data_IF_841856314572
#
_entry.id   IF_841856314572
#
_cell.length_a   1.000
_cell.length_b   1.000
_cell.length_c   1.000
_cell.angle_alpha   90.00
_cell.angle_beta   90.00
_cell.angle_gamma   90.00
#
_symmetry.space_group_name_H-M   'P 1'
#
loop_
_entity.id
_entity.type
_entity.pdbx_description
1 polymer ?
#
# COMPACT_ATOMS: atom_id res chain seq x y z
N UNK A 1 -86.22 -17.74 11.19
CA UNK A 1 -84.79 -17.55 11.33
C UNK A 1 -84.33 -15.68 11.24
N UNK A 2 -83.70 -15.25 12.29
CA UNK A 2 -83.69 -13.34 11.89
C UNK A 2 -82.46 -13.30 11.43
N UNK A 3 -82.42 -11.81 10.71
CA UNK A 3 -81.39 -11.08 9.60
C UNK A 3 -80.01 -10.83 10.59
N UNK A 4 -79.28 -10.66 9.57
CA UNK A 4 -78.26 -9.47 10.02
C UNK A 4 -76.47 -9.21 10.33
N UNK A 5 -76.05 -9.02 8.84
CA UNK A 5 -74.97 -7.66 9.01
C UNK A 5 -74.07 -7.75 10.87
N UNK A 6 -72.90 -8.12 10.86
CA UNK A 6 -71.72 -6.61 11.46
C UNK A 6 -70.45 -6.92 10.84
N UNK A 7 -69.88 -6.04 10.01
CA UNK A 7 -68.53 -5.86 9.59
C UNK A 7 -67.68 -5.57 10.50
N UNK A 8 -66.19 -6.07 10.37
CA UNK A 8 -64.89 -5.88 11.65
C UNK A 8 -63.39 -5.90 10.62
N UNK A 9 -63.03 -4.75 10.32
CA UNK A 9 -61.73 -4.63 9.82
C UNK A 9 -60.96 -4.34 10.60
N UNK A 10 -59.73 -5.09 10.88
CA UNK A 10 -58.41 -4.77 11.49
C UNK A 10 -57.14 -4.95 10.76
N UNK A 11 -56.59 -3.90 10.60
CA UNK A 11 -55.36 -3.52 10.03
C UNK A 11 -54.50 -4.74 10.30
N UNK A 12 -53.57 -4.79 9.14
CA UNK A 12 -52.55 -5.94 9.22
C UNK A 12 -51.19 -5.21 8.10
N UNK A 13 -49.76 -5.31 8.90
CA UNK A 13 -48.88 -4.93 8.09
C UNK A 13 -48.49 -3.45 8.29
N UNK A 14 -47.82 -3.13 9.18
CA UNK A 14 -46.35 -1.71 9.60
C UNK A 14 -45.12 -3.13 8.48
N UNK A 15 -45.01 -2.67 6.88
CA UNK A 15 -44.01 -3.23 6.61
C UNK A 15 -42.69 -2.30 6.61
N UNK A 16 -42.03 -2.78 7.47
CA UNK A 16 -40.93 -2.30 8.02
C UNK A 16 -39.35 -3.32 7.37
N UNK A 17 -39.87 -3.21 5.94
CA UNK A 17 -38.34 -3.72 4.90
C UNK A 17 -37.47 -2.54 5.62
N UNK A 18 -36.62 -3.16 6.38
CA UNK A 18 -35.29 -2.59 6.43
C UNK A 18 -34.31 -3.65 6.54
N UNK A 19 -33.43 -4.46 6.05
CA UNK A 19 -32.90 -5.18 6.38
C UNK A 19 -31.14 -4.22 6.15
N UNK A 20 -30.52 -4.17 7.38
CA UNK A 20 -29.35 -3.56 7.27
C UNK A 20 -28.54 -4.68 6.23
N UNK A 21 -28.52 -4.03 5.18
CA UNK A 21 -27.33 -4.65 4.16
C UNK A 21 -26.10 -4.24 5.13
N UNK A 22 -25.67 -5.10 5.79
CA UNK A 22 -23.56 -5.17 6.18
C UNK A 22 -23.02 -3.96 5.65
N UNK A 23 -23.28 -2.84 6.06
CA UNK A 23 -22.08 -1.92 6.00
C UNK A 23 -20.62 -1.49 7.10
N UNK A 24 -20.75 -2.49 7.42
CA UNK A 24 -19.90 -2.50 8.96
C UNK A 24 -19.12 -3.49 9.01
N UNK A 25 -18.55 -4.18 7.88
CA UNK A 25 -17.51 -5.40 7.44
C UNK A 25 -15.90 -4.53 7.39
N UNK A 26 -15.81 -3.61 6.72
CA UNK A 26 -15.11 -3.26 5.63
C UNK A 26 -14.40 -1.87 7.34
N UNK A 27 -14.79 -1.12 7.59
CA UNK A 27 -14.50 -0.28 8.59
C UNK A 27 -14.00 -1.11 9.78
N UNK A 28 -14.51 -2.01 10.48
CA UNK A 28 -13.72 -2.96 11.47
C UNK A 28 -12.45 -3.38 11.00
N UNK A 29 -12.63 -4.34 10.22
CA UNK A 29 -10.95 -4.61 9.17
C UNK A 29 -10.03 -4.09 9.22
N UNK A 30 -10.51 -2.34 8.19
CA UNK A 30 -9.40 -1.41 8.52
C UNK A 30 -8.55 -1.05 9.72
N UNK A 31 -9.71 -0.94 10.72
CA UNK A 31 -9.63 -0.80 12.01
C UNK A 31 -8.08 -1.82 12.82
N UNK A 32 -8.52 -3.06 12.75
CA UNK A 32 -7.85 -4.33 13.09
C UNK A 32 -6.79 -4.41 12.22
N UNK A 33 -6.64 -3.84 10.93
CA UNK A 33 -5.50 -4.55 10.63
C UNK A 33 -4.22 -3.13 10.85
N UNK A 34 -4.73 -2.15 10.61
CA UNK A 34 -3.83 -0.65 11.73
C UNK A 34 -3.39 -1.37 12.78
N UNK A 35 -3.83 -1.28 13.40
CA UNK A 35 -3.63 -2.10 15.57
C UNK A 35 -2.66 -3.29 15.13
N UNK A 36 -2.74 -3.75 13.94
CA UNK A 36 -1.46 -5.30 14.36
C UNK A 36 -0.80 -4.49 13.91
N UNK A 37 -0.66 -3.86 12.32
CA UNK A 37 0.55 -2.85 12.13
C UNK A 37 1.47 -2.41 13.33
N UNK A 38 0.92 -1.97 13.49
CA UNK A 38 1.38 -0.77 14.57
C UNK A 38 2.00 -1.57 15.89
N UNK A 39 1.22 -2.99 16.64
CA UNK A 39 1.83 -3.83 17.36
C UNK A 39 2.94 -4.77 17.07
N UNK A 40 2.86 -4.97 15.62
CA UNK A 40 4.45 -5.68 15.31
C UNK A 40 5.44 -4.60 14.90
N UNK A 41 4.84 -3.48 14.61
CA UNK A 41 5.83 -2.38 14.47
C UNK A 41 6.89 -2.06 15.78
N UNK A 42 6.23 -2.15 16.78
CA UNK A 42 6.61 -1.98 18.19
C UNK A 42 7.42 -3.17 18.82
N UNK A 43 6.56 -4.26 18.33
CA UNK A 43 7.67 -5.51 18.58
C UNK A 43 8.71 -5.66 17.88
N UNK A 44 9.12 -4.79 16.83
CA UNK A 44 10.36 -5.31 16.32
C UNK A 44 11.01 -3.58 16.51
N UNK A 45 10.57 -2.69 17.19
CA UNK A 45 11.94 -1.57 18.16
C UNK A 45 11.39 -0.41 16.33
N UNK A 46 10.09 -0.56 15.86
CA UNK A 46 10.69 0.42 14.80
C UNK A 46 9.13 1.53 15.18
N UNK A 47 9.53 2.59 14.72
CA UNK A 47 8.86 3.70 15.33
C UNK A 47 8.51 3.88 13.56
N UNK A 48 6.93 3.95 13.32
CA UNK A 48 6.28 3.96 12.25
C UNK A 48 5.26 5.36 12.01
N UNK A 49 4.46 6.03 11.20
CA UNK A 49 3.58 6.97 10.38
C UNK A 49 2.73 5.88 10.84
N UNK A 50 2.09 6.33 12.24
CA UNK A 50 0.88 5.75 12.57
C UNK A 50 -0.37 7.00 11.71
N UNK A 51 -0.20 7.94 11.23
CA UNK A 51 -1.04 8.74 10.31
C UNK A 51 -1.00 8.34 8.51
N UNK A 52 -0.09 7.67 8.50
CA UNK A 52 -0.05 7.69 7.17
C UNK A 52 -0.14 5.73 6.79
N UNK A 53 -0.88 5.35 7.55
CA UNK A 53 -0.53 3.41 7.38
C UNK A 53 -2.20 3.52 6.23
N UNK A 54 -1.54 2.88 5.04
CA UNK A 54 -2.45 2.73 3.58
C UNK A 54 -2.75 1.21 3.25
N UNK A 55 -3.79 1.06 3.15
CA UNK A 55 -4.45 -0.70 3.49
C UNK A 55 -4.85 -0.66 1.85
N UNK A 56 -4.61 -1.89 1.59
CA UNK A 56 -5.14 -2.56 -0.27
C UNK A 56 -5.63 -4.10 0.81
N UNK A 57 -7.16 -4.37 0.74
CA UNK A 57 -7.71 -5.50 0.74
C UNK A 57 -8.19 -5.87 -0.89
N UNK A 58 -8.51 -7.32 -1.30
CA UNK A 58 -8.98 -7.64 -2.12
C UNK A 58 -9.39 -9.59 -1.65
N UNK A 59 -9.91 -10.05 -2.52
CA UNK A 59 -10.71 -11.79 -2.22
C UNK A 59 -9.33 -12.41 -2.26
N UNK A 60 -7.64 -12.04 -2.91
CA UNK A 60 -7.16 -12.92 -3.01
C UNK A 60 -5.75 -12.46 -1.84
N UNK A 61 -6.10 -11.29 -1.23
CA UNK A 61 -4.91 -10.59 -0.15
C UNK A 61 -5.27 -9.38 0.23
N UNK A 62 -4.47 -9.31 1.42
CA UNK A 62 -4.09 -8.31 2.12
C UNK A 62 -2.84 -7.51 2.31
N UNK A 63 -2.58 -6.37 1.90
CA UNK A 63 -1.41 -5.20 2.25
C UNK A 63 -1.85 -4.33 3.23
N UNK A 64 -0.74 -4.02 3.94
CA UNK A 64 -1.12 -3.13 5.14
C UNK A 64 0.46 -2.25 4.77
N UNK A 65 0.69 -0.98 4.42
CA UNK A 65 1.81 -0.21 4.80
C UNK A 65 1.97 0.73 5.00
N UNK A 66 3.17 1.08 5.97
CA UNK A 66 3.45 2.84 6.34
C UNK A 66 5.32 3.00 6.26
N UNK A 67 5.03 4.00 6.38
CA UNK A 67 6.45 4.34 6.10
C UNK A 67 7.29 4.44 7.43
N UNK A 68 8.60 4.54 7.76
CA UNK A 68 9.39 4.59 8.88
C UNK A 68 9.74 5.82 9.38
N UNK A 69 9.31 6.05 10.87
CA UNK A 69 8.96 7.72 10.43
C UNK A 69 10.41 8.05 10.80
N UNK A 70 10.59 9.41 10.39
CA UNK A 70 12.06 10.17 10.06
C UNK A 70 12.80 10.05 8.75
N UNK A 71 12.33 9.08 8.24
CA UNK A 71 12.50 8.28 7.05
C UNK A 71 12.83 9.80 5.67
N UNK A 72 11.59 10.69 6.18
CA UNK A 72 11.41 11.67 5.68
C UNK A 72 12.54 12.96 5.32
N UNK A 73 13.43 12.68 6.23
CA UNK A 73 14.55 13.64 6.61
C UNK A 73 15.53 13.08 5.97
N UNK A 74 15.93 11.74 5.53
CA UNK A 74 16.88 11.07 5.38
C UNK A 74 17.48 11.56 3.60
N UNK A 75 18.58 12.22 3.43
CA UNK A 75 19.38 12.52 2.09
C UNK A 75 19.60 11.48 1.44
N UNK A 76 18.75 11.50 0.22
CA UNK A 76 19.36 10.93 -1.86
C UNK A 76 20.67 10.05 -1.23
N UNK A 77 21.59 10.50 -0.83
CA UNK A 77 22.89 10.30 -0.80
C UNK A 77 23.20 9.15 0.69
N UNK A 78 22.09 9.01 1.10
CA UNK A 78 21.95 7.77 2.34
C UNK A 78 21.86 6.61 1.70
N UNK A 79 21.08 6.20 0.57
CA UNK A 79 20.78 4.73 -0.09
C UNK A 79 21.68 4.44 -0.89
N UNK A 80 23.10 4.72 -0.61
CA UNK A 80 24.35 4.52 -1.33
C UNK A 80 24.33 3.18 0.30
N UNK A 81 24.17 2.92 1.20
CA UNK A 81 24.35 2.28 2.35
C UNK A 81 23.17 1.16 2.66
N UNK A 82 21.61 1.83 1.90
CA UNK A 82 20.59 1.25 2.15
C UNK A 82 19.94 2.11 3.84
N UNK A 83 18.79 2.18 3.30
CA UNK A 83 17.51 2.93 4.27
C UNK A 83 16.41 2.26 4.80
N UNK A 84 16.30 2.13 5.57
CA UNK A 84 14.86 1.72 6.11
C UNK A 84 13.43 2.46 5.88
N UNK A 85 12.61 2.62 4.94
CA UNK A 85 11.83 3.25 4.17
C UNK A 85 9.91 2.95 4.78
N UNK A 86 9.91 1.37 5.16
CA UNK A 86 8.71 1.41 5.38
C UNK A 86 9.04 0.39 6.11
N UNK A 87 7.19 0.10 6.38
CA UNK A 87 7.05 -1.31 7.41
C UNK A 87 5.56 -1.88 6.79
N UNK A 88 5.99 -3.10 6.27
CA UNK A 88 4.84 -4.02 5.63
C UNK A 88 3.84 -4.76 5.90
N UNK A 89 2.83 -4.93 6.02
CA UNK A 89 2.07 -6.46 6.43
C UNK A 89 1.98 -6.83 4.90
N UNK A 90 2.50 -8.51 4.13
CA UNK A 90 1.64 -8.46 2.73
C UNK A 90 1.60 -10.22 3.41
N UNK A 91 -0.31 -10.52 2.76
CA UNK A 91 -0.45 -11.30 2.76
C UNK A 91 -1.09 -11.65 1.50
N UNK A 92 -0.64 -12.45 0.46
CA UNK A 92 -0.81 -12.35 -0.69
C UNK A 92 -0.08 -13.91 -1.35
N UNK A 93 -1.11 -14.84 -2.03
CA UNK A 93 -0.17 -15.64 -2.72
C UNK A 93 0.50 -15.39 -3.82
N UNK A 94 -0.02 -13.96 -4.74
CA UNK A 94 0.74 -13.43 -5.77
C UNK A 94 2.08 -12.32 -5.38
N UNK A 95 2.09 -12.63 -4.27
CA UNK A 95 3.41 -11.82 -3.99
C UNK A 95 5.02 -12.92 -3.95
N UNK A 96 4.85 -13.56 -3.65
CA UNK A 96 5.85 -14.77 -3.61
C UNK A 96 6.63 -14.96 -2.43
N UNK A 97 6.30 -14.37 -1.18
CA UNK A 97 6.93 -14.33 0.49
C UNK A 97 5.77 -14.83 0.97
N UNK A 98 6.49 -15.32 2.24
CA UNK A 98 5.31 -15.74 3.19
C UNK A 98 4.31 -14.70 3.19
N UNK A 99 3.33 -15.36 4.19
CA UNK A 99 2.30 -14.29 4.86
C UNK A 99 3.14 -13.29 6.02
N UNK A 100 3.07 -12.04 6.01
CA UNK A 100 3.95 -11.89 7.51
C UNK A 100 4.03 -10.08 7.47
N UNK A 101 4.81 -10.00 8.26
CA UNK A 101 5.23 -8.52 8.74
C UNK A 101 6.74 -8.37 8.47
N UNK A 102 7.23 -7.14 7.24
CA UNK A 102 8.29 -6.51 6.67
C UNK A 102 8.88 -5.21 6.81
N UNK A 103 10.10 -5.51 7.38
CA UNK A 103 10.88 -4.07 6.78
C UNK A 103 11.54 -3.85 5.91
N UNK A 104 11.30 -2.72 5.14
CA UNK A 104 11.86 -2.62 4.05
C UNK A 104 12.84 -1.68 3.37
N UNK A 105 13.80 -2.39 3.13
CA UNK A 105 15.15 -1.73 3.29
C UNK A 105 15.56 -0.96 1.85
N UNK A 106 15.72 -0.08 1.30
CA UNK A 106 16.07 0.52 0.01
C UNK A 106 17.58 0.80 -0.41
N UNK A 107 18.01 0.13 -0.88
CA UNK A 107 19.38 0.42 -1.66
C UNK A 107 19.66 0.99 -2.92
N UNK A 108 20.51 1.62 -2.95
CA UNK A 108 20.87 2.43 -4.85
C UNK A 108 22.40 1.95 -4.69
N UNK A 109 23.04 2.03 -5.90
CA UNK A 109 24.20 2.08 -6.13
C UNK A 109 24.53 3.55 -6.32
N UNK A 110 25.80 4.02 -5.31
CA UNK A 110 25.95 5.58 -5.54
C UNK A 110 26.48 6.15 -6.92
N UNK A 111 26.77 5.61 -7.67
CA UNK A 111 27.03 6.18 -9.17
C UNK A 111 25.55 6.32 -10.03
N UNK A 112 24.85 5.77 -9.34
CA UNK A 112 23.13 5.66 -10.30
C UNK A 112 22.27 6.69 -9.32
N UNK A 113 22.76 7.42 -8.22
CA UNK A 113 22.45 8.33 -7.07
C UNK A 113 22.15 9.86 -8.30
N UNK A 114 21.31 10.69 -8.82
CA UNK A 114 21.19 11.70 -9.20
C UNK A 114 20.11 12.41 -9.04
N UNK A 115 20.01 13.44 -9.18
CA UNK A 115 18.64 14.12 -9.05
C UNK A 115 17.72 13.75 -10.64
N UNK A 116 16.66 13.03 -10.17
CA UNK A 116 15.91 12.31 -11.63
C UNK A 116 15.10 10.96 -11.08
N UNK A 117 14.95 10.33 -12.29
CA UNK A 117 14.60 9.08 -11.80
C UNK A 117 16.27 7.96 -11.82
N UNK A 118 16.18 7.39 -10.71
CA UNK A 118 17.52 5.88 -10.83
C UNK A 118 16.88 4.92 -10.58
N UNK A 119 17.35 3.25 -10.42
CA UNK A 119 17.23 2.25 -9.70
C UNK A 119 17.85 2.03 -8.71
N UNK A 120 16.81 1.05 -7.76
CA UNK A 120 17.01 0.80 -6.45
C UNK A 120 17.10 -0.18 -5.92
N UNK A 121 16.98 -1.31 -5.40
CA UNK A 121 16.46 -2.75 -4.92
C UNK A 121 15.84 -2.58 -3.45
N UNK A 122 14.86 -2.77 -3.37
CA UNK A 122 14.26 -3.02 -2.33
C UNK A 122 13.98 -4.35 -1.86
N UNK A 123 14.61 -4.28 -0.29
CA UNK A 123 14.66 -5.32 0.54
C UNK A 123 13.65 -5.99 1.57
N UNK A 124 12.67 -6.94 1.54
CA UNK A 124 11.97 -7.32 2.71
C UNK A 124 13.06 -8.30 3.79
N UNK A 125 12.78 -7.54 4.93
CA UNK A 125 13.43 -8.27 6.31
C UNK A 125 12.66 -8.56 7.03
N UNK A 126 12.41 -9.94 7.40
CA UNK A 126 11.29 -10.44 8.52
C UNK A 126 11.71 -10.02 9.75
N UNK A 127 11.46 -10.51 10.92
CA UNK A 127 11.44 -9.71 12.17
C UNK A 127 12.60 -10.59 13.06
N UNK A 128 13.47 -11.90 12.34
CA UNK A 128 14.65 -12.65 12.81
C UNK A 128 15.82 -11.59 11.92
N UNK A 129 14.83 -10.71 11.59
CA UNK A 129 16.26 -9.88 10.39
C UNK A 129 16.89 -10.13 9.33
N UNK A 130 16.19 -11.35 8.88
CA UNK A 130 16.44 -12.28 7.73
C UNK A 130 16.08 -11.62 6.60
N UNK A 131 16.75 -11.73 5.01
CA UNK A 131 16.32 -10.94 4.02
C UNK A 131 15.66 -12.26 3.07
N UNK A 132 14.33 -11.69 3.13
CA UNK A 132 13.30 -13.16 2.51
C UNK A 132 13.09 -12.88 1.30
N UNK A 133 13.25 -11.88 0.69
CA UNK A 133 13.23 -11.29 -0.87
C UNK A 133 13.96 -9.68 -0.95
N UNK A 134 14.05 -9.87 -2.57
CA UNK A 134 14.79 -8.62 -2.92
C UNK A 134 13.22 -8.33 -4.29
N UNK A 135 13.61 -6.63 -4.38
CA UNK A 135 12.62 -6.13 -5.68
C UNK A 135 13.21 -4.86 -6.31
N UNK A 136 12.87 -4.71 -7.17
CA UNK A 136 13.43 -3.98 -7.97
C UNK A 136 12.38 -2.42 -7.97
N UNK A 137 13.12 -1.36 -7.33
CA UNK A 137 12.07 -0.04 -7.13
C UNK A 137 13.04 1.21 -7.48
N UNK A 138 12.45 1.94 -7.82
CA UNK A 138 12.44 3.24 -8.54
C UNK A 138 12.71 4.44 -7.14
N UNK A 139 13.49 5.39 -7.64
CA UNK A 139 13.51 6.70 -6.80
C UNK A 139 13.72 7.90 -7.87
N UNK A 140 12.76 8.75 -7.21
CA UNK A 140 12.67 10.17 -8.47
C UNK A 140 12.96 10.78 -7.01
N UNK A 141 14.00 11.93 -7.68
CA UNK A 141 14.42 13.07 -6.25
C UNK A 141 13.99 14.12 -7.61
N UNK A 142 13.94 15.25 -7.16
CA UNK A 142 13.54 16.79 -7.63
C UNK A 142 14.45 18.02 -7.17
N UNK A 143 15.08 18.66 -7.97
CA UNK A 143 15.84 19.69 -8.10
C UNK A 143 15.04 20.24 -6.15
N UNK A 144 15.92 20.86 -6.10
CA UNK A 144 14.94 21.96 -4.64
C UNK A 144 13.89 23.52 -5.75
N UNK A 145 14.11 23.47 -6.82
CA UNK A 145 12.62 24.48 -7.57
C UNK A 145 11.76 24.00 -7.92
N UNK A 146 12.19 22.49 -8.40
CA UNK A 146 10.84 21.46 -8.81
C UNK A 146 10.17 21.23 -7.18
N UNK A 147 10.62 20.95 -6.12
CA UNK A 147 10.15 20.39 -4.82
C UNK A 147 8.94 21.67 -4.61
N UNK A 148 9.45 23.21 -4.69
CA UNK A 148 8.61 24.19 -4.10
C UNK A 148 7.63 24.33 -5.22
N UNK A 149 7.34 23.62 -6.24
CA UNK A 149 6.27 23.82 -6.89
C UNK A 149 5.44 22.51 -6.97
N UNK A 150 5.71 21.57 -6.65
CA UNK A 150 5.09 20.34 -6.46
C UNK A 150 4.12 20.27 -4.85
N UNK A 151 2.53 20.64 -5.15
CA UNK A 151 2.01 20.25 -3.87
C UNK A 151 1.60 18.70 -3.80
N UNK A 152 2.65 18.31 -2.98
CA UNK A 152 2.72 16.96 -2.65
C UNK A 152 1.46 16.53 -1.76
N UNK A 153 0.25 15.91 -2.39
CA UNK A 153 -0.47 14.75 -1.66
C UNK A 153 0.00 13.99 -0.71
N UNK A 154 -0.94 13.42 0.23
CA UNK A 154 -0.51 12.02 0.85
C UNK A 154 0.68 11.73 0.77
N UNK A 155 1.41 12.09 2.26
CA UNK A 155 3.04 11.28 1.71
C UNK A 155 3.41 10.12 1.55
N UNK A 156 2.23 9.51 1.53
CA UNK A 156 2.35 7.85 1.06
C UNK A 156 1.07 7.46 0.56
N UNK A 157 1.21 6.54 -0.57
CA UNK A 157 0.22 5.85 -0.88
C UNK A 157 -0.07 3.98 -0.90
N UNK A 158 -0.42 3.53 -0.37
CA UNK A 158 -0.62 1.90 -1.21
C UNK A 158 -1.64 2.20 -2.02
N UNK A 159 -1.60 1.64 -3.12
CA UNK A 159 -2.62 1.33 -4.24
C UNK A 159 -2.29 0.55 -5.62
N UNK A 160 -2.89 -0.02 -6.32
CA UNK A 160 -2.59 -1.23 -7.55
C UNK A 160 -2.54 -0.15 -8.42
N UNK A 161 -1.47 -0.22 -9.08
CA UNK A 161 -1.22 0.01 -10.29
C UNK A 161 -1.80 -0.68 -11.50
N UNK A 162 -2.71 -0.53 -12.04
CA UNK A 162 -2.90 -1.07 -13.11
C UNK A 162 -2.15 -0.61 -14.50
N UNK A 163 -1.18 -1.22 -15.07
CA UNK A 163 -0.75 -0.48 -16.43
C UNK A 163 -1.22 -1.41 -17.61
N UNK A 164 -1.47 -0.62 -18.54
CA UNK A 164 -1.84 -1.46 -19.83
C UNK A 164 -0.76 -1.34 -20.96
N UNK A 165 -0.36 -2.07 -21.29
CA UNK A 165 0.68 -2.18 -22.60
C UNK A 165 0.10 -2.71 -23.47
N UNK A 166 0.55 -1.81 -24.63
CA UNK A 166 0.34 -2.33 -26.34
C UNK A 166 2.20 -2.56 -26.63
N UNK A 167 1.93 -3.85 -26.90
CA UNK A 167 3.32 -4.35 -27.56
C UNK A 167 2.73 -5.13 -28.92
N UNK A 168 3.38 -4.99 -29.92
CA UNK A 168 2.86 -5.63 -31.21
C UNK A 168 1.51 -6.44 -31.18
N UNK A 169 0.73 -5.52 -30.90
CA UNK A 169 -0.84 -6.28 -31.45
C UNK A 169 -1.35 -6.75 -29.94
N UNK A 170 -0.66 -7.12 -28.86
CA UNK A 170 -0.89 -7.85 -27.56
C UNK A 170 -1.51 -6.45 -27.01
N UNK A 171 -2.36 -6.09 -25.98
CA UNK A 171 -2.94 -6.05 -24.69
C UNK A 171 -2.73 -7.06 -23.98
N UNK A 172 -1.58 -6.25 -23.01
CA UNK A 172 -1.40 -7.06 -21.65
C UNK A 172 -1.54 -6.51 -20.43
N UNK A 173 -2.37 -6.75 -19.53
CA UNK A 173 -2.68 -6.23 -18.38
C UNK A 173 -1.89 -6.81 -17.27
N UNK A 174 -1.34 -5.87 -16.54
CA UNK A 174 -0.45 -6.18 -15.43
C UNK A 174 -1.00 -5.12 -14.23
N UNK A 175 -1.54 -6.15 -13.15
CA UNK A 175 -1.62 -5.47 -12.04
C UNK A 175 -0.36 -5.38 -10.81
N UNK A 176 0.03 -4.46 -10.30
CA UNK A 176 1.22 -4.08 -9.84
C UNK A 176 0.80 -3.23 -7.98
N UNK A 177 1.16 -3.86 -6.74
CA UNK A 177 1.16 -3.35 -5.33
C UNK A 177 2.23 -2.83 -5.43
N UNK A 178 2.15 -1.20 -5.33
CA UNK A 178 3.15 -0.59 -5.60
C UNK A 178 2.93 0.19 -3.96
N UNK A 179 4.03 0.39 -3.07
CA UNK A 179 4.05 1.18 -1.54
C UNK A 179 4.87 2.77 -2.44
N UNK A 180 4.37 4.03 -2.63
CA UNK A 180 4.58 5.07 -3.11
C UNK A 180 5.17 5.92 -1.98
N UNK A 181 5.91 6.43 -1.56
CA UNK A 181 6.79 7.30 -0.65
C UNK A 181 6.70 8.96 -1.24
N UNK A 182 6.25 9.46 -0.58
CA UNK A 182 6.12 10.79 -1.24
C UNK A 182 6.80 11.59 -0.50
N UNK A 183 7.95 12.06 -0.40
CA UNK A 183 9.23 13.31 0.50
C UNK A 183 9.16 14.67 0.00
N UNK A 184 9.75 15.80 0.80
CA UNK A 184 9.81 16.87 -0.03
C UNK A 184 10.61 17.36 -1.03
N UNK A 185 11.43 16.32 -1.29
CA UNK A 185 12.64 16.19 -2.18
C UNK A 185 12.71 15.30 -3.56
N UNK A 186 11.58 14.29 -3.09
CA UNK A 186 11.43 13.06 -3.70
C UNK A 186 10.57 12.01 -4.03
N UNK A 187 9.83 11.17 -4.55
CA UNK A 187 9.00 10.29 -4.38
C UNK A 187 9.98 8.59 -4.93
N UNK A 188 9.80 7.74 -3.69
CA UNK A 188 10.48 6.43 -4.01
C UNK A 188 8.95 5.40 -4.42
N UNK A 189 9.12 4.82 -5.67
CA UNK A 189 8.35 3.81 -5.40
C UNK A 189 8.80 2.33 -5.61
N UNK A 190 8.13 1.76 -5.07
CA UNK A 190 8.30 0.36 -4.76
C UNK A 190 7.70 -0.97 -5.23
N UNK A 191 7.80 -1.47 -6.18
CA UNK A 191 7.20 -2.66 -6.63
C UNK A 191 6.49 -3.96 -5.64
N UNK A 192 6.19 -4.14 -5.11
CA UNK A 192 6.35 -5.35 -3.85
C UNK A 192 6.01 -6.50 -4.36
N UNK A 193 5.47 -6.71 -5.66
CA UNK A 193 5.22 -7.71 -6.26
C UNK A 193 7.06 -8.46 -7.65
N UNK A 194 7.28 -7.23 -7.25
CA UNK A 194 8.65 -8.03 -8.10
C UNK A 194 8.88 -8.21 -9.69
N UNK A 195 7.46 -7.58 -10.30
CA UNK A 195 7.73 -7.48 -11.90
C UNK A 195 8.68 -6.38 -12.43
N UNK A 196 9.30 -7.41 -13.29
CA UNK A 196 10.45 -6.72 -13.88
C UNK A 196 10.13 -5.73 -14.94
N UNK A 197 9.79 -4.44 -14.40
CA UNK A 197 9.74 -3.62 -15.31
C UNK A 197 11.17 -2.66 -15.35
N UNK A 198 12.38 -3.02 -15.72
CA UNK A 198 13.86 -2.22 -15.98
C UNK A 198 13.27 -1.83 -16.93
N UNK A 199 12.62 -2.37 -18.32
CA UNK A 199 12.39 -1.69 -19.70
C UNK A 199 11.23 -0.87 -20.22
N UNK A 200 10.47 -0.85 -18.76
CA UNK A 200 9.76 0.10 -19.07
C UNK A 200 9.67 1.50 -18.48
N UNK A 201 10.71 1.61 -17.04
CA UNK A 201 10.83 3.12 -16.59
C UNK A 201 11.85 3.68 -17.13
N UNK A 202 12.18 3.18 -18.77
CA UNK A 202 13.24 3.99 -19.77
C UNK A 202 14.58 4.27 -18.77
N UNK A 203 15.68 3.44 -19.05
CA UNK A 203 16.55 3.40 -17.85
C UNK A 203 17.55 3.75 -20.02
#
# INVERSE_FOLDING_TARGET
MRSSLVAALLLSGSAFAAEPRSATTTATACTDSKTQLLQAAKEQGLVINEEQIGTLSSDTGNIVATSIAGFEKIPDTAYAQGVDVAFVYIDSPDAGVPAGYYRVKVRANPEDIQVGKYKAVATLIDATGKEVAQRATRIETFSQEATKSARYGSPMNVGIQQQTIRDYNLTRFFKTVTVILIRPWGTTVIDLFGVDYSDYYGF
#
